data_IF_374636596186
#
_entry.id   IF_374636596186
#
_cell.length_a   1.000
_cell.length_b   1.000
_cell.length_c   1.000
_cell.angle_alpha   90.00
_cell.angle_beta   90.00
_cell.angle_gamma   90.00
#
_symmetry.space_group_name_H-M   'P 1'
#
loop_
_entity.id
_entity.type
_entity.pdbx_description
1 polymer ?
#
# COMPACT_ATOMS: atom_id res chain seq x y z
N UNK A 1 16.06 -25.36 27.35
CA UNK A 1 17.16 -24.73 26.94
C UNK A 1 16.21 -22.71 26.19
N UNK A 2 16.41 -21.75 27.14
CA UNK A 2 15.58 -20.78 26.85
C UNK A 2 16.52 -20.26 25.91
N UNK A 3 16.33 -19.31 25.08
CA UNK A 3 16.87 -17.98 24.62
C UNK A 3 15.45 -17.19 24.39
N UNK A 4 15.83 -15.78 24.97
CA UNK A 4 14.45 -14.59 24.50
C UNK A 4 14.19 -14.18 23.52
N UNK A 5 13.57 -13.41 23.20
CA UNK A 5 13.72 -12.71 22.12
C UNK A 5 13.36 -11.10 22.30
N UNK A 6 14.61 -10.30 21.11
CA UNK A 6 14.62 -8.77 21.42
C UNK A 6 13.90 -8.06 20.52
N UNK A 7 13.10 -7.30 21.25
CA UNK A 7 12.33 -6.28 20.72
C UNK A 7 12.69 -5.41 20.18
N UNK A 8 11.99 -4.42 19.02
CA UNK A 8 12.78 -3.23 18.14
C UNK A 8 12.64 -1.74 19.31
N UNK A 9 13.61 -1.21 19.20
CA UNK A 9 13.47 -0.14 19.76
C UNK A 9 12.84 1.30 19.70
N UNK A 10 12.45 1.78 20.68
CA UNK A 10 12.15 3.16 20.58
C UNK A 10 12.94 4.51 20.05
N UNK A 11 12.84 5.28 19.54
CA UNK A 11 13.51 6.92 18.94
C UNK A 11 13.60 7.40 20.43
N UNK A 12 15.41 7.43 20.18
CA UNK A 12 16.28 8.27 21.21
C UNK A 12 15.82 10.09 21.24
N UNK A 13 15.58 10.48 22.17
CA UNK A 13 15.11 12.13 22.39
C UNK A 13 16.48 12.53 22.38
N UNK A 14 16.93 13.56 21.84
CA UNK A 14 18.20 14.37 21.49
C UNK A 14 17.99 15.41 22.96
N UNK A 15 18.92 14.97 23.84
CA UNK A 15 18.99 15.80 25.09
C UNK A 15 20.28 17.50 24.70
N UNK A 16 19.39 18.15 24.55
CA UNK A 16 20.75 19.55 24.24
C UNK A 16 21.61 19.67 25.70
N UNK A 17 23.19 19.81 25.78
CA UNK A 17 23.86 19.76 26.56
C UNK A 17 24.18 21.25 26.67
N UNK A 18 23.91 21.92 27.58
CA UNK A 18 24.36 22.76 28.64
C UNK A 18 26.02 22.87 28.67
N UNK A 19 26.63 24.00 28.62
CA UNK A 19 27.58 24.13 29.04
C UNK A 19 28.55 25.46 28.38
N UNK A 20 28.85 26.51 29.72
CA UNK A 20 28.99 27.51 29.42
C UNK A 20 30.32 28.10 29.99
N UNK A 21 30.53 29.09 30.22
CA UNK A 21 31.55 29.75 30.78
C UNK A 21 32.98 30.31 29.65
N UNK A 22 33.69 31.46 29.33
CA UNK A 22 33.74 32.79 30.14
C UNK A 22 34.76 33.68 28.95
N UNK A 23 34.61 34.75 29.18
CA UNK A 23 35.33 35.73 29.59
C UNK A 23 34.86 37.40 29.31
N UNK A 24 35.85 37.95 30.19
CA UNK A 24 35.63 39.38 30.17
C UNK A 24 35.38 40.52 29.35
N UNK A 25 35.27 41.60 28.70
CA UNK A 25 35.78 42.53 28.92
C UNK A 25 34.98 44.52 29.73
N UNK A 26 35.54 45.11 29.77
CA UNK A 26 35.44 46.16 30.33
C UNK A 26 35.14 47.65 29.34
N UNK A 27 33.96 48.26 29.78
CA UNK A 27 33.00 49.94 29.43
C UNK A 27 34.27 50.81 28.83
N UNK A 28 33.60 50.98 27.61
CA UNK A 28 33.36 52.68 27.52
C UNK A 28 33.27 52.93 25.98
N UNK A 29 32.48 54.14 25.63
CA UNK A 29 32.55 54.79 24.62
C UNK A 29 30.67 54.94 23.94
N UNK A 30 30.29 56.22 24.50
CA UNK A 30 29.16 57.14 23.72
C UNK A 30 29.25 57.08 22.02
N UNK A 31 28.57 56.88 21.59
CA UNK A 31 27.88 57.90 20.16
C UNK A 31 26.86 56.83 19.38
N UNK A 32 25.77 58.21 19.78
CA UNK A 32 24.83 57.65 18.85
C UNK A 32 24.96 57.93 17.11
N UNK A 33 24.53 56.74 16.75
CA UNK A 33 24.19 56.57 15.22
C UNK A 33 22.66 55.95 14.55
N UNK A 34 22.31 56.65 13.74
CA UNK A 34 20.86 56.77 13.51
C UNK A 34 20.11 55.06 13.30
N UNK A 35 18.64 55.30 13.91
CA UNK A 35 18.31 54.23 13.27
C UNK A 35 17.90 53.82 11.56
N UNK A 36 18.54 52.88 10.89
CA UNK A 36 18.23 52.28 9.40
C UNK A 36 16.61 51.89 9.77
N UNK A 37 16.03 52.87 9.08
CA UNK A 37 14.48 52.21 8.77
C UNK A 37 15.06 51.99 8.01
N UNK A 38 14.88 50.08 7.83
CA UNK A 38 14.68 49.03 6.99
C UNK A 38 13.35 49.84 6.00
N UNK A 39 13.66 50.09 4.77
CA UNK A 39 13.08 50.26 3.55
C UNK A 39 12.41 48.48 3.04
N UNK A 40 11.84 47.65 3.89
CA UNK A 40 11.37 46.96 3.32
C UNK A 40 10.90 47.09 1.62
N UNK A 41 11.61 46.78 0.63
CA UNK A 41 11.30 47.83 -0.81
C UNK A 41 10.02 46.92 -1.29
N UNK A 42 9.69 47.28 -1.71
CA UNK A 42 8.18 47.31 -2.24
C UNK A 42 8.33 45.92 -3.67
N UNK A 43 9.53 45.68 -4.01
CA UNK A 43 10.61 44.59 -4.37
C UNK A 43 10.29 43.20 -3.53
N UNK A 44 10.46 42.88 -1.84
CA UNK A 44 10.16 41.75 -1.50
C UNK A 44 9.13 41.52 -1.32
N UNK A 45 8.08 42.86 -1.36
CA UNK A 45 6.29 42.10 -1.47
C UNK A 45 5.93 41.70 -2.34
N UNK A 46 6.51 42.24 -3.69
CA UNK A 46 6.16 42.28 -5.17
C UNK A 46 6.61 40.23 -5.33
N UNK A 47 7.67 39.73 -4.86
CA UNK A 47 8.87 39.00 -4.73
C UNK A 47 7.57 37.25 -4.08
N UNK A 48 7.34 37.90 -3.11
CA UNK A 48 6.46 37.12 -2.01
C UNK A 48 5.13 36.98 -2.78
N UNK A 49 4.70 37.83 -3.43
CA UNK A 49 3.04 37.88 -4.20
C UNK A 49 3.33 36.70 -5.30
N UNK A 50 4.17 37.28 -6.00
CA UNK A 50 4.82 36.43 -7.05
C UNK A 50 5.10 34.66 -6.82
N UNK A 51 6.08 34.84 -5.41
CA UNK A 51 5.97 33.63 -5.04
C UNK A 51 5.09 32.71 -4.88
N UNK A 52 4.17 33.13 -3.76
CA UNK A 52 2.43 32.89 -3.44
C UNK A 52 1.88 32.15 -4.73
N UNK A 53 1.30 33.47 -5.93
CA UNK A 53 0.94 33.05 -6.88
C UNK A 53 1.66 32.08 -7.37
N UNK A 54 2.79 31.53 -7.85
CA UNK A 54 3.42 30.71 -8.12
C UNK A 54 3.10 29.45 -8.23
N UNK A 55 3.05 29.77 -6.20
CA UNK A 55 2.65 28.35 -5.18
C UNK A 55 1.56 28.21 -5.52
N UNK A 56 0.76 28.83 -5.96
CA UNK A 56 -0.62 28.22 -6.09
C UNK A 56 -0.96 27.69 -7.65
N UNK A 57 -0.59 28.36 -8.59
CA UNK A 57 -0.75 27.44 -9.79
C UNK A 57 -0.03 26.51 -9.76
N UNK A 58 0.52 25.58 -8.27
CA UNK A 58 0.56 24.38 -9.07
C UNK A 58 -0.24 23.55 -8.26
N UNK A 59 -1.40 23.45 -7.83
CA UNK A 59 -2.12 22.33 -7.65
C UNK A 59 -3.22 21.28 -8.53
N UNK A 60 -2.62 20.68 -9.19
CA UNK A 60 -2.87 19.67 -9.83
C UNK A 60 -3.53 18.94 -8.99
N UNK A 61 -4.64 18.35 -9.13
CA UNK A 61 -5.66 17.16 -8.34
C UNK A 61 -4.97 16.23 -8.93
N UNK A 62 -4.60 15.56 -7.23
CA UNK A 62 -3.84 14.40 -7.45
C UNK A 62 -5.07 13.27 -7.87
N UNK A 63 -5.27 12.91 -8.77
CA UNK A 63 -5.90 11.47 -9.07
C UNK A 63 -5.49 10.19 -8.40
N UNK A 64 -5.76 9.56 -7.58
CA UNK A 64 -5.32 8.28 -6.87
C UNK A 64 -5.75 7.17 -7.90
N UNK A 65 -4.10 6.41 -8.44
CA UNK A 65 -4.91 5.49 -9.36
C UNK A 65 -5.25 4.30 -8.12
N UNK A 66 -6.46 3.39 -8.65
CA UNK A 66 -6.83 2.40 -8.26
C UNK A 66 -6.09 1.17 -8.48
N UNK A 67 -5.41 0.36 -7.66
CA UNK A 67 -4.56 -0.63 -8.11
C UNK A 67 -5.21 -1.64 -8.35
N UNK A 68 -5.07 -2.26 -10.01
CA UNK A 68 -5.60 -3.14 -10.53
C UNK A 68 -5.60 -4.87 -9.73
N UNK A 69 -7.05 -5.19 -9.75
CA UNK A 69 -7.18 -6.25 -8.63
C UNK A 69 -7.13 -7.62 -9.09
N UNK A 70 -6.90 -8.37 -8.60
CA UNK A 70 -6.81 -10.08 -8.78
C UNK A 70 -8.39 -10.28 -9.57
N UNK A 71 -8.02 -11.10 -10.27
CA UNK A 71 -9.77 -11.80 -11.07
C UNK A 71 -10.02 -12.91 -10.31
N UNK A 72 -11.32 -13.37 -10.36
CA UNK A 72 -11.99 -14.62 -9.69
C UNK A 72 -13.20 -15.23 -9.89
N UNK A 73 -13.31 -16.42 -10.72
CA UNK A 73 -13.84 -16.94 -11.12
C UNK A 73 -14.72 -17.45 -10.37
N UNK A 74 -16.23 -16.67 -9.88
CA UNK A 74 -16.80 -17.34 -9.32
C UNK A 74 -18.58 -17.03 -10.13
N UNK A 75 -19.44 -17.93 -10.10
CA UNK A 75 -20.66 -18.33 -10.54
C UNK A 75 -20.24 -18.30 -12.33
N UNK A 76 -19.92 -18.88 -12.64
CA UNK A 76 -19.61 -18.29 -13.69
C UNK A 76 -19.09 -17.25 -14.48
N UNK A 77 -18.80 -16.58 -14.07
CA UNK A 77 -17.89 -14.57 -13.98
C UNK A 77 -16.94 -14.97 -13.43
N UNK A 78 -16.17 -14.05 -14.37
CA UNK A 78 -14.72 -13.39 -14.01
C UNK A 78 -14.78 -11.98 -13.42
N UNK A 79 -14.63 -12.18 -11.88
CA UNK A 79 -15.21 -10.81 -11.04
C UNK A 79 -13.64 -10.34 -10.52
N UNK A 80 -13.66 -9.06 -10.32
CA UNK A 80 -12.59 -8.50 -9.18
C UNK A 80 -12.47 -9.41 -8.12
N UNK A 81 -10.92 -9.38 -7.73
CA UNK A 81 -10.73 -10.23 -5.92
C UNK A 81 -10.09 -8.88 -5.07
N UNK A 82 -10.32 -8.36 -4.53
CA UNK A 82 -10.38 -7.02 -3.26
C UNK A 82 -8.98 -8.06 -2.27
N UNK A 83 -8.92 -9.32 -2.38
CA UNK A 83 -7.95 -9.59 -1.45
C UNK A 83 -6.72 -10.53 -1.96
N UNK A 84 -5.56 -10.76 -1.42
CA UNK A 84 -4.26 -10.61 -2.76
C UNK A 84 -3.53 -11.97 -1.46
N UNK A 85 -4.20 -12.91 -2.11
CA UNK A 85 -3.84 -14.11 -1.16
C UNK A 85 -2.42 -14.66 -2.16
N UNK A 86 -1.81 -14.51 -3.27
CA UNK A 86 -0.33 -14.91 -3.66
C UNK A 86 0.50 -13.66 -2.60
N UNK A 87 0.01 -12.33 -2.48
CA UNK A 87 0.56 -11.77 -1.57
C UNK A 87 1.40 -12.14 0.04
N UNK A 88 0.55 -12.63 0.57
CA UNK A 88 0.62 -13.89 2.24
C UNK A 88 2.51 -14.40 1.44
N UNK A 89 2.33 -15.36 0.39
CA UNK A 89 3.42 -15.91 -0.08
C UNK A 89 4.62 -15.15 0.32
N UNK A 90 4.76 -14.12 -0.35
CA UNK A 90 5.47 -13.01 -0.34
C UNK A 90 6.33 -12.59 0.96
N UNK A 91 5.09 -13.22 2.28
CA UNK A 91 5.94 -12.26 3.24
C UNK A 91 7.21 -13.65 3.89
N UNK A 92 6.79 -14.50 3.28
CA UNK A 92 8.52 -15.62 3.23
C UNK A 92 9.72 -14.97 2.14
N UNK A 93 10.68 -14.49 3.39
CA UNK A 93 12.19 -14.05 2.38
C UNK A 93 12.36 -14.69 1.02
N UNK A 94 12.64 -15.84 1.16
CA UNK A 94 12.57 -16.71 0.00
C UNK A 94 11.86 -16.42 -1.43
N UNK A 95 10.66 -16.74 -0.86
CA UNK A 95 9.44 -16.15 -1.99
C UNK A 95 9.55 -14.66 -2.83
N UNK A 96 10.33 -13.73 -1.36
CA UNK A 96 9.95 -12.47 -2.20
C UNK A 96 11.25 -12.37 -2.79
N UNK A 97 12.76 -12.85 -2.92
CA UNK A 97 13.58 -12.66 -3.15
C UNK A 97 13.39 -13.36 -4.71
N UNK A 98 12.75 -14.38 -5.02
CA UNK A 98 12.33 -15.07 -6.09
C UNK A 98 11.42 -14.03 -7.17
N UNK A 99 10.61 -13.31 -6.37
CA UNK A 99 9.15 -12.73 -6.72
C UNK A 99 10.30 -11.80 -7.52
N UNK A 100 11.18 -11.03 -6.65
CA UNK A 100 11.67 -9.93 -7.25
C UNK A 100 12.64 -9.76 -8.35
N UNK A 101 13.45 -10.89 -8.40
CA UNK A 101 14.20 -11.47 -9.46
C UNK A 101 13.37 -11.57 -10.90
N UNK A 102 12.40 -12.79 -10.28
CA UNK A 102 11.66 -12.53 -11.62
C UNK A 102 10.62 -11.63 -12.33
N UNK A 103 10.20 -11.06 -11.29
CA UNK A 103 9.23 -9.28 -11.53
C UNK A 103 9.96 -8.27 -12.13
N UNK A 104 10.94 -8.56 -11.49
CA UNK A 104 12.08 -6.99 -12.54
C UNK A 104 11.22 -5.61 -11.62
N UNK A 105 10.68 -5.81 -10.71
CA UNK A 105 9.83 -4.62 -10.01
C UNK A 105 11.23 -3.73 -9.46
N UNK A 106 10.67 -2.47 -10.14
CA UNK A 106 11.55 -1.47 -10.21
C UNK A 106 12.30 -1.38 -11.13
N UNK A 107 12.38 -1.98 -12.65
CA UNK A 107 13.23 -2.31 -13.94
C UNK A 107 11.72 -1.58 -14.72
N UNK A 108 10.77 -2.54 -14.45
CA UNK A 108 9.75 -2.75 -15.37
C UNK A 108 9.05 -0.70 -15.06
N UNK A 109 8.85 0.12 -16.09
CA UNK A 109 8.77 1.63 -15.73
C UNK A 109 7.46 1.85 -14.64
N UNK A 110 7.09 3.01 -14.54
CA UNK A 110 6.25 3.41 -13.65
C UNK A 110 4.84 2.83 -13.81
N UNK A 111 4.13 1.44 -12.91
CA UNK A 111 2.62 1.87 -13.01
C UNK A 111 2.26 2.16 -11.52
N UNK A 112 1.50 3.11 -11.79
CA UNK A 112 1.07 3.77 -10.44
C UNK A 112 -0.27 2.69 -10.07
N UNK A 113 -0.93 2.23 -11.04
CA UNK A 113 -1.99 0.94 -11.03
C UNK A 113 -1.73 -0.24 -10.57
N UNK A 114 -0.55 -0.75 -10.73
CA UNK A 114 -0.09 -2.16 -10.03
C UNK A 114 1.17 -2.32 -8.63
N UNK A 115 1.16 -1.49 -8.37
CA UNK A 115 1.67 -1.29 -7.18
C UNK A 115 2.51 -2.48 -6.76
N UNK A 116 1.79 -3.85 -6.38
CA UNK A 116 2.49 -5.18 -6.36
C UNK A 116 3.28 -5.97 -7.32
N UNK A 117 3.20 -5.03 -8.37
CA UNK A 117 4.01 -6.22 -9.44
C UNK A 117 3.37 -7.27 -10.07
N UNK A 118 2.29 -8.01 -9.85
CA UNK A 118 1.52 -8.64 -10.14
C UNK A 118 0.37 -8.39 -10.34
N UNK A 119 -0.64 -9.62 -11.20
CA UNK A 119 -1.52 -9.88 -11.23
C UNK A 119 -1.84 -11.46 -11.35
N UNK A 120 -3.06 -12.02 -10.80
CA UNK A 120 -3.41 -13.44 -10.19
C UNK A 120 -4.93 -13.38 -10.89
N UNK A 121 -5.15 -14.59 -11.41
CA UNK A 121 -6.54 -15.37 -11.57
C UNK A 121 -6.34 -16.38 -10.94
N UNK A 122 -8.27 -16.28 -9.75
CA UNK A 122 -8.04 -17.57 -8.95
C UNK A 122 -9.73 -17.85 -9.70
N UNK A 123 -10.08 -19.04 -8.86
CA UNK A 123 -11.10 -19.66 -8.80
C UNK A 123 -11.70 -20.63 -7.98
N UNK A 124 -13.04 -20.11 -7.26
CA UNK A 124 -13.40 -21.14 -6.19
C UNK A 124 -14.18 -22.51 -6.85
N UNK A 125 -13.35 -23.87 -7.01
CA UNK A 125 -14.03 -24.95 -7.31
C UNK A 125 -13.45 -26.40 -6.14
N UNK A 126 -14.37 -27.28 -6.34
CA UNK A 126 -14.52 -28.09 -5.02
C UNK A 126 -14.17 -27.79 -3.55
N UNK A 127 -15.14 -26.81 -3.12
CA UNK A 127 -14.87 -25.82 -1.95
C UNK A 127 -13.44 -25.52 -1.61
N UNK A 128 -12.31 -25.43 -2.19
CA UNK A 128 -10.78 -25.15 -2.74
C UNK A 128 -11.37 -23.43 -3.87
N UNK A 129 -9.93 -22.75 -2.99
CA UNK A 129 -9.70 -21.78 -3.91
C UNK A 129 -8.09 -22.06 -4.62
N UNK A 130 -8.21 -21.89 -5.89
CA UNK A 130 -7.15 -22.28 -6.97
C UNK A 130 -6.46 -21.11 -7.30
N UNK A 131 -5.24 -21.05 -7.51
CA UNK A 131 -4.64 -20.01 -8.25
C UNK A 131 -4.34 -20.75 -10.02
N UNK A 132 -4.82 -19.60 -10.79
CA UNK A 132 -4.89 -20.71 -12.29
C UNK A 132 -4.03 -19.95 -13.45
N UNK A 133 -3.28 -18.62 -12.62
CA UNK A 133 -2.45 -18.40 -13.61
C UNK A 133 -1.68 -16.59 -13.02
N UNK A 134 -0.82 -16.31 -13.26
CA UNK A 134 -0.53 -14.72 -12.63
C UNK A 134 0.80 -14.27 -13.71
N UNK A 135 0.58 -13.03 -13.76
CA UNK A 135 1.83 -12.46 -14.78
C UNK A 135 2.37 -11.44 -14.12
N UNK A 136 3.17 -10.75 -13.96
CA UNK A 136 3.84 -9.66 -14.06
C UNK A 136 3.80 -8.50 -14.23
N UNK A 137 3.68 -7.49 -13.53
CA UNK A 137 3.38 -5.97 -13.85
C UNK A 137 2.35 -5.69 -14.82
N UNK A 138 0.91 -5.99 -14.21
CA UNK A 138 -0.36 -6.19 -15.19
C UNK A 138 -0.46 -5.05 -15.74
N UNK A 139 0.31 -3.65 -16.15
CA UNK A 139 0.23 -2.65 -16.69
C UNK A 139 0.18 -2.52 -18.40
N UNK A 140 1.01 -3.64 -18.60
CA UNK A 140 1.36 -4.04 -20.04
C UNK A 140 0.71 -4.44 -20.88
N UNK A 141 0.41 -4.57 -22.11
CA UNK A 141 -0.25 -5.67 -22.63
C UNK A 141 -0.15 -6.96 -22.36
N UNK A 142 1.73 -6.49 -22.72
CA UNK A 142 2.65 -7.72 -22.76
C UNK A 142 3.63 -8.51 -21.56
N UNK A 143 2.53 -7.94 -20.69
CA UNK A 143 2.83 -9.09 -18.72
C UNK A 143 3.05 -10.33 -19.15
N UNK A 144 4.47 -10.40 -18.84
CA UNK A 144 5.14 -11.52 -19.18
C UNK A 144 3.98 -12.40 -17.97
N UNK A 145 3.97 -13.73 -18.21
CA UNK A 145 3.52 -14.95 -17.74
C UNK A 145 4.58 -14.82 -16.35
N UNK A 146 3.92 -15.36 -15.04
CA UNK A 146 4.96 -15.58 -14.15
C UNK A 146 4.75 -16.97 -13.99
N UNK A 147 6.19 -17.81 -13.80
CA UNK A 147 6.60 -19.05 -13.47
C UNK A 147 6.38 -19.24 -12.29
N UNK A 148 5.10 -19.96 -12.03
CA UNK A 148 4.44 -20.71 -11.12
C UNK A 148 5.23 -21.46 -10.48
N UNK A 149 6.29 -22.25 -10.96
CA UNK A 149 6.94 -23.39 -10.49
C UNK A 149 8.20 -22.82 -9.47
N UNK A 150 8.67 -20.89 -9.63
CA UNK A 150 9.68 -20.53 -8.93
C UNK A 150 8.56 -20.89 -7.32
N UNK A 151 7.40 -20.37 -7.12
CA UNK A 151 7.44 -20.54 -5.68
C UNK A 151 5.98 -22.03 -5.29
N UNK A 152 5.99 -22.70 -6.32
CA UNK A 152 5.11 -24.23 -6.13
C UNK A 152 6.50 -25.08 -6.94
N UNK A 153 7.49 -25.31 -6.14
CA UNK A 153 8.10 -26.53 -6.69
C UNK A 153 7.19 -28.29 -7.36
N UNK A 154 7.81 -28.29 -8.52
CA UNK A 154 6.93 -29.42 -8.77
C UNK A 154 5.35 -29.60 -9.02
N UNK A 155 4.84 -28.49 -9.51
CA UNK A 155 3.74 -28.20 -9.35
C UNK A 155 3.37 -26.95 -10.47
N UNK A 156 2.34 -27.28 -11.51
CA UNK A 156 1.72 -26.55 -12.45
C UNK A 156 0.19 -25.73 -12.24
N UNK A 157 -0.04 -25.07 -12.80
CA UNK A 157 -1.49 -24.25 -13.24
C UNK A 157 -2.73 -25.49 -13.37
N UNK A 158 -3.60 -25.46 -12.34
CA UNK A 158 -3.72 -24.28 -11.35
C UNK A 158 -3.57 -25.20 -10.18
N UNK A 159 -2.78 -24.44 -8.91
CA UNK A 159 -1.81 -24.79 -7.95
C UNK A 159 -3.20 -24.45 -6.85
N UNK A 160 -3.32 -25.35 -5.95
CA UNK A 160 -4.46 -25.82 -4.73
C UNK A 160 -3.54 -24.56 -3.53
N UNK A 161 -4.38 -23.25 -3.26
CA UNK A 161 -3.93 -22.25 -2.42
C UNK A 161 -3.80 -22.54 -0.90
N UNK A 162 -3.04 -23.75 -0.46
CA UNK A 162 -3.43 -24.41 0.87
C UNK A 162 -2.28 -23.64 1.95
N UNK A 163 -1.28 -22.99 1.27
CA UNK A 163 -0.80 -21.68 1.75
C UNK A 163 -1.75 -20.52 2.58
N UNK A 164 -2.82 -20.52 1.57
CA UNK A 164 -3.83 -19.40 2.38
C UNK A 164 -4.82 -19.52 3.35
N UNK A 165 -4.55 -18.80 4.65
CA UNK A 165 -5.55 -18.52 5.41
C UNK A 165 -6.41 -17.10 5.70
N UNK A 166 -7.69 -16.63 5.09
CA UNK A 166 -8.06 -15.16 5.64
C UNK A 166 -9.73 -14.95 4.74
N UNK A 167 -9.97 -13.76 4.50
CA UNK A 167 -10.67 -13.57 4.12
C UNK A 167 -10.89 -12.92 2.40
N UNK A 168 -11.96 -13.68 1.43
CA UNK A 168 -11.44 -13.26 0.02
C UNK A 168 -12.70 -12.18 -0.06
N UNK A 169 -11.94 -11.20 -0.75
CA UNK A 169 -13.84 -9.93 -0.99
C UNK A 169 -13.55 -9.95 -2.38
N UNK A 170 -14.92 -10.38 -2.76
CA UNK A 170 -15.52 -10.66 -4.31
C UNK A 170 -16.53 -9.43 -4.19
N UNK A 171 -16.40 -8.51 -5.04
CA UNK A 171 -17.08 -7.48 -5.54
C UNK A 171 -18.26 -7.83 -6.50
N UNK A 172 -19.97 -7.89 -6.53
CA UNK A 172 -20.84 -8.31 -7.18
C UNK A 172 -21.96 -7.10 -7.68
N UNK A 173 -22.14 -7.20 -8.83
CA UNK A 173 -23.28 -6.41 -9.64
C UNK A 173 -21.82 -5.02 -10.11
N UNK A 174 -22.70 -3.92 -10.57
CA UNK A 174 -22.09 -2.89 -11.52
C UNK A 174 -20.89 -2.09 -10.74
N UNK A 175 -19.64 -2.25 -11.56
CA UNK A 175 -18.85 -1.06 -10.74
C UNK A 175 -19.28 0.68 -10.42
N UNK A 176 -19.49 0.86 -9.50
CA UNK A 176 -19.36 2.16 -9.18
C UNK A 176 -18.34 3.18 -9.24
N UNK A 177 -18.07 4.25 -8.93
CA UNK A 177 -16.88 5.53 -9.21
C UNK A 177 -15.78 5.15 -7.68
N UNK A 178 -14.60 4.89 -8.28
CA UNK A 178 -13.40 5.08 -7.59
C UNK A 178 -13.50 6.52 -6.72
N UNK A 179 -13.27 6.40 -5.75
CA UNK A 179 -13.02 7.63 -4.74
C UNK A 179 -11.46 7.65 -4.03
N UNK A 180 -10.75 6.87 -3.91
CA UNK A 180 -9.48 6.53 -3.59
C UNK A 180 -8.09 6.02 -4.19
N UNK A 181 -7.32 5.71 -3.58
CA UNK A 181 -6.19 5.19 -3.72
C UNK A 181 -6.44 2.97 -3.20
N UNK A 182 -5.99 2.17 -4.06
CA UNK A 182 -6.10 0.97 -3.51
C UNK A 182 -7.43 0.18 -4.49
N UNK A 183 -8.54 -0.81 -3.51
CA UNK A 183 -9.83 -1.30 -3.72
C UNK A 183 -10.56 -0.62 -3.69
N UNK A 184 -11.03 0.92 -4.12
CA UNK A 184 -11.77 1.49 -3.70
C UNK A 184 -13.26 1.61 -4.15
N UNK A 185 -13.16 1.22 -5.66
CA UNK A 185 -14.40 0.88 -5.79
C UNK A 185 -15.52 0.71 -5.62
N UNK A 186 -16.77 1.17 -5.90
CA UNK A 186 -17.68 0.68 -4.71
C UNK A 186 -18.86 -0.24 -5.65
N UNK A 187 -19.10 -1.25 -4.99
CA UNK A 187 -20.24 -2.14 -5.66
C UNK A 187 -21.59 -2.18 -4.74
N UNK A 188 -22.44 -2.78 -5.52
CA UNK A 188 -23.80 -2.78 -3.84
C UNK A 188 -23.56 -3.89 -3.42
N UNK A 189 -23.11 -5.11 -3.65
CA UNK A 189 -22.56 -6.16 -3.05
C UNK A 189 -21.10 -6.48 -2.84
N UNK A 190 -20.76 -7.65 -2.04
CA UNK A 190 -19.68 -8.32 -2.06
C UNK A 190 -19.66 -9.60 -1.35
N UNK A 191 -19.55 -10.83 -1.75
CA UNK A 191 -19.42 -12.23 -1.22
C UNK A 191 -17.77 -11.98 -0.53
N UNK A 192 -18.31 -12.11 1.23
CA UNK A 192 -16.90 -12.92 1.84
C UNK A 192 -16.78 -14.01 1.60
N UNK A 193 -15.69 -14.76 1.35
CA UNK A 193 -15.43 -15.96 1.58
C UNK A 193 -14.37 -16.08 2.73
N UNK A 194 -14.60 -17.18 3.49
CA UNK A 194 -13.62 -17.45 4.31
C UNK A 194 -13.01 -18.97 4.31
N UNK A 195 -11.73 -18.73 4.21
CA UNK A 195 -10.48 -19.70 3.54
C UNK A 195 -9.64 -20.07 4.81
N UNK A 196 -10.03 -21.72 5.36
CA UNK A 196 -9.04 -22.37 5.80
C UNK A 196 -7.93 -22.77 4.89
N UNK A 197 -6.43 -22.85 5.23
CA UNK A 197 -5.56 -23.67 4.55
C UNK A 197 -6.30 -24.34 3.15
N UNK A 198 -6.14 -23.12 1.96
CA UNK A 198 -6.99 -23.39 0.81
C UNK A 198 -8.46 -24.42 0.93
N UNK A 199 -9.27 -24.02 2.26
CA UNK A 199 -10.56 -24.65 1.56
C UNK A 199 -11.71 -23.23 2.13
N UNK A 200 -12.87 -23.20 1.99
CA UNK A 200 -13.79 -22.89 2.23
C UNK A 200 -14.44 -23.24 2.95
N UNK A 201 -14.56 -22.36 4.23
CA UNK A 201 -15.27 -22.55 5.78
C UNK A 201 -16.33 -21.95 5.95
N UNK A 202 -16.27 -20.65 5.46
CA UNK A 202 -18.11 -20.01 5.35
C UNK A 202 -18.24 -19.19 3.94
N UNK A 203 -19.09 -18.84 3.81
CA UNK A 203 -19.94 -17.61 3.11
C UNK A 203 -20.65 -16.60 3.35
N UNK A 204 -20.72 -15.38 2.66
CA UNK A 204 -21.90 -14.50 2.74
C UNK A 204 -21.89 -13.50 2.38
N UNK A 205 -22.79 -13.23 1.68
CA UNK A 205 -22.91 -11.70 1.20
C UNK A 205 -23.57 -10.63 1.67
N UNK A 206 -22.64 -9.15 1.52
CA UNK A 206 -23.33 -8.01 2.16
C UNK A 206 -22.90 -7.18 1.31
N UNK A 207 -23.38 -5.65 1.85
CA UNK A 207 -23.63 -4.63 0.98
C UNK A 207 -22.30 -3.60 1.57
N UNK A 208 -22.38 -2.70 1.06
CA UNK A 208 -21.48 -1.94 1.50
C UNK A 208 -20.96 -1.15 2.67
N UNK A 209 -22.24 -1.05 3.39
CA UNK A 209 -21.74 -0.34 4.61
C UNK A 209 -21.76 -1.63 5.71
N UNK A 210 -22.01 -2.84 5.39
CA UNK A 210 -21.42 -4.18 6.43
C UNK A 210 -19.95 -4.87 6.21
N UNK A 211 -19.74 -4.39 4.63
CA UNK A 211 -18.19 -4.71 4.65
C UNK A 211 -17.62 -3.40 5.44
N UNK A 212 -17.48 -2.34 5.03
CA UNK A 212 -17.00 -0.87 5.84
C UNK A 212 -17.10 -1.37 7.67
N UNK A 213 -18.04 -1.90 8.43
CA UNK A 213 -17.95 -2.23 9.74
C UNK A 213 -17.02 -3.63 9.71
N UNK A 214 -16.88 -4.64 8.63
CA UNK A 214 -16.29 -5.35 8.90
C UNK A 214 -15.09 -5.17 9.07
N UNK A 215 -14.58 -4.66 8.03
CA UNK A 215 -12.83 -3.82 7.66
C UNK A 215 -12.93 -3.14 9.20
N UNK A 216 -13.03 -2.27 9.18
CA UNK A 216 -13.02 -1.89 10.57
C UNK A 216 -13.05 -3.05 11.87
N UNK A 217 -13.72 -3.78 11.93
CA UNK A 217 -13.74 -4.76 13.11
C UNK A 217 -12.45 -5.45 12.76
N UNK A 218 -11.81 -5.61 11.40
CA UNK A 218 -10.56 -6.36 11.26
C UNK A 218 -9.42 -5.67 12.00
N UNK A 219 -9.56 -4.06 11.75
CA UNK A 219 -8.01 -3.74 12.23
C UNK A 219 -8.01 -3.58 13.51
N UNK A 220 -9.43 -3.38 14.23
CA UNK A 220 -9.31 -3.78 15.58
C UNK A 220 -8.90 -4.39 16.78
N UNK A 221 -9.43 -6.40 15.74
CA UNK A 221 -8.47 -7.60 15.96
C UNK A 221 -7.25 -7.28 15.72
N UNK A 222 -6.94 -6.81 14.90
CA UNK A 222 -5.08 -6.81 14.34
C UNK A 222 -4.32 -5.72 15.46
N UNK A 223 -5.16 -4.78 16.15
CA UNK A 223 -4.56 -3.53 16.79
C UNK A 223 -4.37 -4.18 18.06
N UNK A 224 -4.95 -5.60 18.40
CA UNK A 224 -5.09 -5.87 20.03
C UNK A 224 -3.50 -6.47 20.05
N UNK A 225 -3.06 -6.56 21.18
CA UNK A 225 -1.88 -6.84 21.97
C UNK A 225 -1.87 -8.30 21.84
#
# INVERSE_FOLDING_TARGET
>A
MHMPAVAPGAPRRLLARDGGSRDDDRRAGSTAAPEARGRHGHRGWLFSLLLAALLLTVLVPASATEQIPDAILVDGQERPLYSEPFGMLLDTPAHWKHFREASGIGRRGPCTANWRGYRAWWSLQDDRLWLQRMVYGACNADAPAADLSLYFPGQSAPVAADWYSGTLVVPLGERGVDRHMGYSAQYPRYRLVEISAGRITAQREIDHAQLMDWRRSQRRSDAAP
#
